data_IF_681829073877
#
_entry.id   IF_681829073877
#
_cell.length_a   1.000
_cell.length_b   1.000
_cell.length_c   1.000
_cell.angle_alpha   90.00
_cell.angle_beta   90.00
_cell.angle_gamma   90.00
#
_symmetry.space_group_name_H-M   'P 1'
#
loop_
_entity.id
_entity.type
_entity.pdbx_description
1 polymer ?
#
# COMPACT_ATOMS: atom_id res chain seq x y z
N UNK A 1 -3.51 -8.98 3.48
CA UNK A 1 -2.49 -8.07 3.54
C UNK A 1 -1.74 -7.13 4.68
N UNK A 2 -2.82 -7.42 5.60
CA UNK A 2 -2.80 -6.81 7.37
C UNK A 2 -1.48 -8.50 8.30
N UNK A 3 -1.91 -9.56 7.85
CA UNK A 3 -1.39 -10.54 8.20
C UNK A 3 0.51 -10.54 7.47
N UNK A 4 0.47 -9.95 6.34
CA UNK A 4 1.62 -9.85 6.08
C UNK A 4 3.23 -9.13 6.88
N UNK A 5 2.19 -8.36 7.49
CA UNK A 5 3.21 -6.90 8.45
C UNK A 5 3.16 -7.49 9.82
N UNK A 6 2.65 -8.64 10.35
CA UNK A 6 2.29 -9.01 11.69
C UNK A 6 1.52 -7.64 11.98
N UNK A 7 0.55 -6.90 11.89
CA UNK A 7 -0.03 -5.96 12.51
C UNK A 7 -1.45 -6.43 13.87
N UNK A 8 -0.57 -6.28 14.95
CA UNK A 8 -1.69 -6.05 15.89
C UNK A 8 -2.53 -4.84 16.32
N UNK A 9 -3.12 -4.42 16.78
CA UNK A 9 -3.92 -3.38 17.19
C UNK A 9 -4.48 -2.22 16.18
N UNK A 10 -4.81 -2.77 14.39
CA UNK A 10 -5.02 -1.56 13.66
C UNK A 10 -6.46 -0.56 14.27
N UNK A 11 -6.47 0.24 14.12
CA UNK A 11 -7.29 1.19 15.03
C UNK A 11 -8.17 1.48 13.59
N UNK A 12 -9.42 1.60 13.48
CA UNK A 12 -10.47 1.80 13.05
C UNK A 12 -11.21 3.06 12.35
N UNK A 13 -10.99 4.09 13.37
CA UNK A 13 -11.11 5.93 13.14
C UNK A 13 -10.17 6.04 12.64
N UNK A 14 -10.23 6.89 11.24
CA UNK A 14 -9.51 7.83 10.41
C UNK A 14 -8.18 8.61 11.55
N UNK A 15 -8.96 9.41 12.29
CA UNK A 15 -7.92 9.98 13.07
C UNK A 15 -6.93 9.44 13.78
N UNK A 16 -6.96 7.93 13.91
CA UNK A 16 -6.50 7.15 14.53
C UNK A 16 -5.62 6.19 14.23
N UNK A 17 -5.82 6.00 12.43
CA UNK A 17 -5.28 5.74 12.11
C UNK A 17 -3.86 6.56 11.70
N UNK A 18 -4.10 7.87 11.07
CA UNK A 18 -3.30 9.21 10.98
C UNK A 18 -1.88 9.19 12.17
N UNK A 19 -2.47 8.49 13.64
CA UNK A 19 -1.45 8.38 14.16
C UNK A 19 -0.68 7.58 14.64
N UNK A 20 -1.31 6.43 14.19
CA UNK A 20 -0.77 5.34 14.44
C UNK A 20 -0.08 4.83 13.28
N UNK A 21 -0.34 5.20 12.07
CA UNK A 21 0.46 4.26 10.87
C UNK A 21 1.84 4.99 10.71
N UNK A 22 2.24 5.82 11.28
CA UNK A 22 3.75 6.67 11.13
C UNK A 22 4.81 5.79 12.57
N UNK A 23 3.56 4.96 13.44
CA UNK A 23 4.65 3.79 13.98
C UNK A 23 3.99 2.78 13.89
N UNK A 24 3.41 2.41 13.29
CA UNK A 24 2.98 1.00 12.97
C UNK A 24 3.51 -0.31 13.28
N UNK A 25 5.01 -0.34 13.25
CA UNK A 25 6.27 -0.88 13.21
C UNK A 25 7.27 -0.38 13.49
N UNK A 26 8.20 -1.37 14.52
CA UNK A 26 9.41 -0.83 14.89
C UNK A 26 10.72 -0.95 14.24
N UNK A 27 10.27 -2.45 12.88
CA UNK A 27 11.38 -1.76 11.71
C UNK A 27 11.34 -0.90 10.53
N UNK A 28 12.08 -0.12 10.43
CA UNK A 28 11.93 0.78 9.85
C UNK A 28 11.28 0.80 8.11
N UNK A 29 12.35 -0.39 7.63
CA UNK A 29 11.56 -1.16 6.32
C UNK A 29 10.51 -1.59 5.80
N UNK A 30 9.22 -2.43 7.15
CA UNK A 30 8.87 -2.61 7.45
C UNK A 30 7.80 -1.40 7.56
N UNK A 31 7.99 -0.63 8.43
CA UNK A 31 6.91 0.66 8.50
C UNK A 31 7.11 1.83 6.98
N UNK A 32 8.03 1.40 6.41
CA UNK A 32 8.05 1.96 4.82
C UNK A 32 7.33 1.64 4.20
N UNK A 33 7.38 -0.21 4.04
CA UNK A 33 6.71 -0.50 3.19
C UNK A 33 4.76 -0.80 3.26
N UNK A 34 4.53 -0.55 4.83
CA UNK A 34 3.10 -0.07 4.77
C UNK A 34 2.68 1.13 4.69
N UNK A 35 3.56 2.49 4.67
CA UNK A 35 3.10 3.43 4.79
C UNK A 35 3.21 3.52 2.89
N UNK A 36 3.79 2.77 2.11
CA UNK A 36 3.29 2.53 0.34
C UNK A 36 2.24 2.35 0.23
N UNK A 37 2.37 0.98 0.95
CA UNK A 37 0.81 0.41 0.62
C UNK A 37 -0.19 0.93 0.82
N UNK A 38 -0.37 2.11 2.14
CA UNK A 38 -1.16 2.81 2.45
C UNK A 38 -1.57 3.97 1.41
N UNK A 39 -0.60 4.45 1.14
CA UNK A 39 -0.48 5.69 -0.24
C UNK A 39 -0.83 5.04 -1.50
N UNK A 40 -0.66 3.78 -1.76
CA UNK A 40 -1.29 3.02 -2.91
C UNK A 40 -2.90 2.85 -2.62
N UNK A 41 -3.40 2.83 -1.44
CA UNK A 41 -4.30 2.36 -0.59
C UNK A 41 -5.45 3.48 -0.99
N UNK A 42 -5.11 4.67 -0.66
CA UNK A 42 -5.70 6.24 -0.62
C UNK A 42 -5.58 6.27 -2.14
N UNK A 43 -4.47 6.16 -3.26
CA UNK A 43 -4.99 6.65 -4.63
C UNK A 43 -6.18 5.97 -5.22
N UNK A 44 -6.08 4.35 -5.30
CA UNK A 44 -6.63 3.93 -6.12
C UNK A 44 -8.12 3.83 -5.33
N UNK A 45 -8.78 4.12 -4.03
CA UNK A 45 -9.36 4.42 -3.67
C UNK A 45 -10.06 5.47 -4.40
N UNK A 46 -9.18 7.10 -4.09
CA UNK A 46 -9.71 8.06 -5.29
C UNK A 46 -9.82 7.71 -6.50
N UNK A 47 -8.70 7.10 -7.27
CA UNK A 47 -9.13 6.58 -8.53
C UNK A 47 -11.17 6.19 -8.61
N UNK A 48 -11.05 5.26 -7.65
CA UNK A 48 -12.20 4.38 -7.87
C UNK A 48 -13.58 5.38 -7.30
N UNK A 49 -13.54 6.56 -6.39
CA UNK A 49 -14.80 7.36 -6.35
C UNK A 49 -14.50 7.94 -7.69
N UNK A 50 -13.57 8.70 -8.18
CA UNK A 50 -13.73 9.45 -9.72
C UNK A 50 -14.33 8.44 -10.69
N UNK A 51 -13.88 7.18 -11.05
CA UNK A 51 -14.22 6.16 -11.91
C UNK A 51 -16.46 6.13 -11.43
N UNK A 52 -16.75 6.03 -10.28
CA UNK A 52 -17.83 6.37 -10.04
C UNK A 52 -18.53 7.71 -10.55
N UNK A 53 -18.01 8.69 -10.17
CA UNK A 53 -18.52 9.43 -10.89
C UNK A 53 -18.72 9.98 -12.37
N UNK A 54 -17.65 10.21 -12.85
CA UNK A 54 -17.43 10.32 -14.32
C UNK A 54 -17.97 9.07 -15.02
N UNK A 55 -17.72 8.06 -14.99
CA UNK A 55 -17.68 6.76 -15.56
C UNK A 55 -19.21 5.79 -15.25
N UNK A 56 -19.67 6.14 -14.10
CA UNK A 56 -20.46 5.61 -13.74
C UNK A 56 -20.76 3.82 -12.88
N UNK A 57 -19.43 3.47 -13.44
CA UNK A 57 -19.12 2.34 -12.99
C UNK A 57 -18.58 1.94 -11.79
N UNK A 58 -19.03 0.86 -10.65
CA UNK A 58 -18.10 0.86 -9.48
C UNK A 58 -17.39 -0.70 -10.19
N UNK A 59 -16.35 -0.89 -9.45
CA UNK A 59 -15.58 -2.11 -9.51
C UNK A 59 -15.93 -3.10 -8.54
N UNK A 60 -15.86 -4.17 -8.80
CA UNK A 60 -15.53 -5.41 -7.56
C UNK A 60 -14.07 -4.92 -6.28
N UNK A 61 -14.49 -4.73 -5.46
CA UNK A 61 -13.26 -4.41 -4.37
C UNK A 61 -12.43 -5.80 -4.45
N UNK A 62 -12.42 -6.88 -4.99
CA UNK A 62 -11.36 -7.70 -5.48
C UNK A 62 -10.48 -7.16 -6.46
N UNK A 63 -11.06 -6.48 -7.36
CA UNK A 63 -10.11 -5.83 -8.40
C UNK A 63 -9.18 -4.23 -7.79
N UNK A 64 -10.09 -3.70 -6.77
CA UNK A 64 -9.12 -1.97 -6.44
C UNK A 64 -8.31 -2.97 -5.56
N UNK A 65 -7.95 -3.82 -4.95
CA UNK A 65 -7.35 -4.96 -4.06
C UNK A 65 -6.20 -5.12 -4.91
N UNK A 66 -6.37 -5.65 -6.25
CA UNK A 66 -5.54 -5.92 -7.31
C UNK A 66 -4.59 -4.51 -7.61
N UNK A 67 -5.92 -3.60 -8.04
CA UNK A 67 -4.93 -2.15 -8.58
C UNK A 67 -3.82 -1.63 -7.05
N UNK A 68 -4.43 -2.06 -6.04
CA UNK A 68 -3.24 -1.19 -4.86
C UNK A 68 -2.17 -2.01 -4.78
N UNK A 69 -2.15 -3.58 -5.36
CA UNK A 69 -0.96 -4.22 -5.11
C UNK A 69 0.17 -4.04 -6.11
N UNK A 70 -0.63 -3.95 -7.33
CA UNK A 70 -0.34 -3.25 -8.47
C UNK A 70 0.69 -2.42 -7.90
N UNK A 71 0.32 -0.97 -7.93
CA UNK A 71 0.87 0.17 -7.59
C UNK A 71 1.87 -0.01 -6.22
N UNK A 72 1.89 -0.32 -5.54
CA UNK A 72 2.75 -0.67 -5.10
C UNK A 72 4.17 -1.85 -5.65
N UNK A 73 3.57 -2.72 -6.35
CA UNK A 73 4.25 -3.63 -6.99
C UNK A 73 5.23 -2.66 -8.33
N UNK A 74 4.61 -1.70 -8.75
CA UNK A 74 5.24 -0.82 -10.02
C UNK A 74 5.82 0.22 -9.51
N UNK A 75 5.68 0.64 -7.77
CA UNK A 75 6.87 1.46 -7.79
C UNK A 75 7.47 0.89 -6.94
N UNK A 76 7.92 -0.11 -6.84
CA UNK A 76 8.88 -1.28 -5.97
C UNK A 76 9.72 -1.42 -7.32
N UNK A 77 9.17 -1.18 -8.68
CA UNK A 77 10.01 -2.17 -9.83
C UNK A 77 10.62 -0.53 -10.52
N UNK A 78 9.85 0.32 -10.19
CA UNK A 78 10.63 1.37 -10.66
C UNK A 78 11.48 1.95 -10.01
N UNK A 79 11.89 1.79 -8.70
CA UNK A 79 12.70 2.42 -7.78
C UNK A 79 14.26 1.56 -8.16
N UNK A 80 13.90 -0.09 -8.31
CA UNK A 80 14.98 -0.91 -8.49
C UNK A 80 15.44 -0.64 -10.14
N UNK A 81 14.20 -0.45 -11.36
CA UNK A 81 14.85 0.30 -12.42
C UNK A 81 16.15 2.08 -12.41
N UNK A 82 15.66 2.59 -11.45
CA UNK A 82 16.16 4.24 -11.25
C UNK A 82 17.48 3.55 -10.65
N UNK A 83 17.69 2.45 -9.93
CA UNK A 83 18.90 2.16 -9.02
C UNK A 83 19.31 2.79 -7.54
N UNK A 84 17.65 3.09 -7.15
CA UNK A 84 17.21 3.59 -5.71
C UNK A 84 18.07 2.92 -5.05
N UNK A 85 18.65 3.17 -3.71
CA UNK A 85 18.86 1.69 -2.61
C UNK A 85 17.75 1.46 -1.82
N UNK A 86 16.72 2.11 -1.98
CA UNK A 86 15.28 1.76 -1.66
C UNK A 86 14.40 0.57 -2.42
N UNK A 87 14.90 0.23 -3.51
CA UNK A 87 14.83 -0.53 -4.56
C UNK A 87 14.61 -1.86 -4.22
N UNK A 88 15.79 -2.44 -3.85
CA UNK A 88 16.15 -3.91 -3.51
C UNK A 88 15.25 -4.13 -2.33
N UNK A 89 15.42 -3.12 -1.24
CA UNK A 89 14.93 -3.40 0.01
C UNK A 89 13.20 -3.26 0.32
N UNK A 90 12.55 -2.65 -0.85
CA UNK A 90 11.01 -2.83 -0.61
C UNK A 90 10.64 -3.55 -1.74
N UNK A 91 11.25 -4.22 -3.02
CA UNK A 91 11.02 -5.28 -3.44
C UNK A 91 10.93 -6.65 -2.66
N UNK A 92 11.85 -6.78 -1.49
CA UNK A 92 11.13 -7.90 -0.35
C UNK A 92 9.99 -8.23 -0.37
N UNK A 93 9.24 -6.96 -0.30
CA UNK A 93 7.98 -6.97 0.50
C UNK A 93 7.03 -7.62 -0.56
N UNK A 94 7.25 -7.14 -2.24
CA UNK A 94 6.91 -7.26 -3.30
C UNK A 94 6.80 -8.49 -4.30
N UNK A 95 8.07 -9.37 -3.72
CA UNK A 95 7.93 -10.29 -4.83
C UNK A 95 8.44 -11.64 -4.18
N UNK A 96 8.45 -11.56 -2.48
CA UNK A 96 9.09 -12.86 -1.89
C UNK A 96 7.90 -13.38 -1.30
N UNK A 97 6.96 -14.80 -1.06
CA UNK A 97 6.22 -15.07 0.27
C UNK A 97 7.75 -15.40 0.99
N UNK A 98 7.18 -15.49 2.66
CA UNK A 98 8.13 -16.02 4.16
C UNK A 98 8.39 -17.36 3.64
#
# INVERSE_FOLDING_TARGET
MLQRFNLSLVPFLWADILLWLPNAHPESMVRLAILQVWQASIYELWKERNRRVYDGLTLPPIRIMRYISTSFRDKCSTLLSLGHPLGPRLARFCFDPP
#
